data_IF_505006972452
#
_entry.id   IF_505006972452
#
_cell.length_a   1.000
_cell.length_b   1.000
_cell.length_c   1.000
_cell.angle_alpha   90.00
_cell.angle_beta   90.00
_cell.angle_gamma   90.00
#
_symmetry.space_group_name_H-M   'P 1'
#
loop_
_entity.id
_entity.type
_entity.pdbx_description
1 polymer ?
#
# COMPACT_ATOMS: atom_id res chain seq x y z
N UNK A 1 29.03 27.21 -26.92
CA UNK A 1 28.37 26.19 -25.56
C UNK A 1 29.97 26.10 -25.09
N UNK A 2 30.32 26.07 -23.84
CA UNK A 2 31.91 26.17 -23.30
C UNK A 2 32.06 24.37 -22.62
N UNK A 3 33.12 23.79 -23.35
CA UNK A 3 33.53 22.46 -23.03
C UNK A 3 32.95 21.79 -21.48
N UNK A 4 32.97 22.36 -20.72
CA UNK A 4 32.34 22.44 -19.73
C UNK A 4 30.88 22.40 -19.29
N UNK A 5 30.11 22.75 -19.88
CA UNK A 5 28.86 22.80 -19.77
C UNK A 5 28.29 21.18 -20.20
N UNK A 6 28.91 20.95 -21.32
CA UNK A 6 28.84 19.24 -21.80
C UNK A 6 28.96 18.01 -20.47
N UNK A 7 30.36 18.68 -19.98
CA UNK A 7 30.78 17.71 -18.87
C UNK A 7 29.90 17.71 -17.87
N UNK A 8 29.22 18.54 -17.14
CA UNK A 8 28.46 18.49 -16.54
C UNK A 8 26.88 18.04 -16.74
N UNK A 9 26.39 18.16 -18.23
CA UNK A 9 25.07 17.67 -18.59
C UNK A 9 25.82 16.17 -18.74
N UNK A 10 26.89 15.68 -19.13
CA UNK A 10 26.85 13.89 -19.19
C UNK A 10 26.95 13.63 -17.73
N UNK A 11 27.23 13.95 -16.48
CA UNK A 11 27.66 13.15 -15.34
C UNK A 11 26.26 13.32 -14.56
N UNK A 12 25.40 14.63 -15.34
CA UNK A 12 24.09 14.66 -14.45
C UNK A 12 22.90 13.57 -15.45
N UNK A 13 23.10 13.22 -16.68
CA UNK A 13 22.18 12.22 -17.14
C UNK A 13 23.05 10.98 -16.49
N UNK A 14 24.20 11.11 -16.71
CA UNK A 14 24.85 9.21 -15.94
C UNK A 14 24.39 8.99 -14.50
N UNK A 15 24.12 10.52 -13.56
CA UNK A 15 23.52 10.32 -12.66
C UNK A 15 22.24 9.87 -12.73
N UNK A 16 21.19 10.70 -13.27
CA UNK A 16 19.73 9.94 -13.38
C UNK A 16 19.57 8.59 -13.88
N UNK A 17 20.41 8.13 -14.73
CA UNK A 17 20.55 6.63 -15.38
C UNK A 17 21.08 5.50 -14.12
N UNK A 18 22.04 6.01 -13.64
CA UNK A 18 22.22 5.10 -12.31
C UNK A 18 21.03 5.11 -11.19
N UNK A 19 20.64 6.13 -11.01
CA UNK A 19 19.46 6.22 -9.86
C UNK A 19 17.95 5.64 -10.76
N UNK A 20 17.68 5.73 -12.03
CA UNK A 20 16.97 5.38 -12.73
C UNK A 20 16.92 3.29 -12.39
N UNK A 21 18.06 3.09 -12.97
CA UNK A 21 18.46 1.72 -12.84
C UNK A 21 18.16 1.22 -11.23
N UNK A 22 18.41 2.12 -10.36
CA UNK A 22 18.32 1.61 -9.04
C UNK A 22 17.10 1.73 -8.61
N UNK A 23 15.82 2.80 -9.14
CA UNK A 23 14.77 2.32 -9.04
C UNK A 23 13.99 1.51 -9.30
N UNK A 24 14.35 0.81 -10.70
CA UNK A 24 14.06 -0.30 -11.36
C UNK A 24 14.55 -1.82 -10.66
N UNK A 25 15.83 -1.36 -9.89
CA UNK A 25 16.22 -2.35 -9.15
C UNK A 25 15.16 -2.74 -8.12
N UNK A 26 14.26 -2.63 -7.83
CA UNK A 26 13.49 -3.61 -6.65
C UNK A 26 14.58 -4.70 -6.55
N UNK A 27 14.93 -4.73 -4.97
CA UNK A 27 15.59 -5.79 -5.01
C UNK A 27 14.92 -6.89 -4.63
N UNK A 28 14.99 -7.86 -5.78
CA UNK A 28 14.49 -9.16 -5.54
C UNK A 28 14.90 -10.11 -4.82
N UNK A 29 14.81 -9.41 -3.22
CA UNK A 29 15.19 -9.89 -1.68
C UNK A 29 13.93 -10.09 -1.43
N UNK A 30 12.98 -10.32 -1.76
CA UNK A 30 11.49 -11.12 -1.29
C UNK A 30 11.41 -12.49 -2.14
N UNK A 31 12.74 -13.11 -2.25
CA UNK A 31 12.55 -14.61 -1.85
C UNK A 31 12.50 -15.20 -0.63
N UNK A 32 11.90 -14.73 -0.02
CA UNK A 32 11.62 -15.11 1.71
C UNK A 32 10.55 -16.07 1.83
N UNK A 33 10.21 -17.15 1.29
CA UNK A 33 9.26 -17.87 2.35
C UNK A 33 7.54 -17.23 2.48
N UNK A 34 7.25 -17.39 1.42
CA UNK A 34 5.82 -17.96 1.35
C UNK A 34 4.76 -19.30 1.54
N UNK A 35 6.21 -20.30 1.88
CA UNK A 35 5.68 -21.73 1.87
C UNK A 35 6.38 -21.82 3.33
N UNK A 36 6.20 -21.47 4.30
CA UNK A 36 6.12 -21.48 5.93
C UNK A 36 4.82 -21.10 5.90
N UNK A 37 3.76 -22.24 6.22
CA UNK A 37 2.95 -22.38 6.54
C UNK A 37 1.64 -21.30 7.08
N UNK A 38 1.62 -20.50 6.85
CA UNK A 38 0.01 -19.44 6.91
C UNK A 38 -0.79 -20.56 7.41
N UNK A 39 -0.84 -20.98 8.92
CA UNK A 39 -1.54 -21.43 9.47
C UNK A 39 -3.63 -20.93 9.37
N UNK A 40 -4.28 -21.23 8.99
CA UNK A 40 -5.59 -20.67 8.58
C UNK A 40 -5.99 -19.96 10.09
N UNK A 41 -6.24 -18.51 10.13
CA UNK A 41 -7.10 -17.56 10.93
C UNK A 41 -7.92 -18.26 11.55
N UNK A 42 -8.28 -18.92 12.37
CA UNK A 42 -9.25 -19.64 12.62
C UNK A 42 -9.68 -18.35 14.16
N UNK A 43 -8.92 -17.47 14.44
CA UNK A 43 -9.35 -16.41 15.42
C UNK A 43 -9.57 -15.24 14.48
N UNK A 44 -10.50 -14.23 14.97
CA UNK A 44 -10.32 -12.83 14.73
C UNK A 44 -9.14 -12.43 15.56
N UNK A 45 -8.02 -11.89 14.46
CA UNK A 45 -7.16 -11.47 14.92
C UNK A 45 -7.13 -9.48 14.67
N UNK A 46 -6.38 -8.85 15.99
CA UNK A 46 -6.48 -7.69 16.21
C UNK A 46 -5.24 -6.91 16.64
N UNK A 47 -4.57 -5.98 15.78
CA UNK A 47 -3.51 -5.50 16.09
C UNK A 47 -2.86 -4.31 15.98
N UNK A 48 -1.89 -3.82 16.88
CA UNK A 48 -2.35 -1.82 16.94
C UNK A 48 -0.46 -1.77 16.22
N UNK A 49 -0.31 -0.65 15.99
CA UNK A 49 0.36 -0.14 16.13
C UNK A 49 1.00 1.81 16.24
N UNK A 50 1.57 1.54 16.66
CA UNK A 50 1.96 3.27 16.74
C UNK A 50 3.20 4.00 15.63
N UNK A 51 2.27 5.08 15.23
CA UNK A 51 3.04 5.60 14.22
C UNK A 51 3.96 6.68 14.62
N UNK A 52 5.13 7.01 14.62
CA UNK A 52 5.86 8.09 14.74
C UNK A 52 6.31 8.79 13.69
N UNK A 53 7.10 9.76 13.95
CA UNK A 53 7.56 10.72 12.93
C UNK A 53 8.90 11.26 13.26
N UNK A 54 10.41 11.01 13.03
CA UNK A 54 11.65 10.67 13.83
C UNK A 54 11.04 10.37 15.19
N UNK A 55 11.37 11.02 16.17
CA UNK A 55 10.65 10.83 17.41
C UNK A 55 9.76 11.09 18.20
N UNK A 56 8.33 11.42 16.79
CA UNK A 56 7.05 12.03 17.58
C UNK A 56 6.09 10.87 17.65
N UNK A 57 5.55 10.56 18.48
CA UNK A 57 4.13 9.77 17.67
C UNK A 57 3.30 10.63 17.39
N UNK A 58 3.31 10.36 16.02
CA UNK A 58 2.30 11.33 15.53
C UNK A 58 0.88 10.69 14.98
N UNK A 59 0.67 9.22 15.47
CA UNK A 59 -0.50 9.04 15.46
C UNK A 59 -0.61 7.23 15.45
N UNK A 60 -0.90 6.29 15.42
CA UNK A 60 -1.77 5.21 15.76
C UNK A 60 -2.36 4.63 14.55
N UNK A 61 -2.28 2.96 14.29
CA UNK A 61 -2.87 2.37 13.52
C UNK A 61 -4.05 1.21 14.00
N UNK A 62 -4.95 0.56 13.59
CA UNK A 62 -5.60 -0.43 14.27
C UNK A 62 -6.16 -1.29 12.80
N UNK A 63 -5.83 -2.84 13.17
CA UNK A 63 -5.49 -3.82 12.09
C UNK A 63 -6.90 -4.97 12.63
N UNK A 64 -7.71 -5.24 12.21
CA UNK A 64 -8.95 -6.54 12.29
C UNK A 64 -8.49 -7.13 11.11
N UNK A 65 -9.01 -8.70 11.27
CA UNK A 65 -8.40 -9.56 10.31
C UNK A 65 -9.18 -10.42 11.07
N UNK A 66 -10.09 -10.94 9.74
CA UNK A 66 -11.28 -11.85 10.36
C UNK A 66 -11.37 -12.80 8.90
N UNK A 67 -11.81 -14.03 9.53
CA UNK A 67 -11.91 -15.59 8.69
C UNK A 67 -13.29 -14.97 8.18
N UNK A 68 -14.09 -15.23 7.08
CA UNK A 68 -14.97 -14.81 6.48
C UNK A 68 -15.23 -15.82 5.06
N UNK A 69 -16.41 -17.05 5.22
CA UNK A 69 -16.89 -18.44 4.47
C UNK A 69 -14.65 -18.83 4.23
N UNK A 70 -14.37 -19.38 2.86
CA UNK A 70 -13.40 -19.67 2.54
C UNK A 70 -12.42 -18.87 2.94
N UNK A 71 -11.95 -17.69 3.37
CA UNK A 71 -11.70 -16.35 3.03
C UNK A 71 -11.40 -15.51 4.08
N UNK A 72 -10.86 -14.16 4.18
CA UNK A 72 -10.32 -13.50 4.94
C UNK A 72 -10.80 -12.38 4.85
N UNK A 73 -11.25 -10.94 6.10
CA UNK A 73 -12.09 -9.64 5.57
C UNK A 73 -11.00 -9.14 6.40
N UNK A 74 -10.32 -8.42 5.85
CA UNK A 74 -9.11 -7.16 6.59
C UNK A 74 -9.55 -5.82 6.72
N UNK A 75 -9.79 -5.42 8.04
CA UNK A 75 -9.82 -3.70 8.04
C UNK A 75 -8.72 -3.39 8.82
N UNK A 76 -8.70 -2.34 8.19
CA UNK A 76 -7.24 -1.27 8.64
C UNK A 76 -7.70 0.13 9.01
N UNK A 77 -7.80 0.81 9.83
CA UNK A 77 -8.04 1.85 10.39
C UNK A 77 -6.60 2.79 10.74
N UNK A 78 -6.44 3.79 10.34
CA UNK A 78 -4.72 4.63 10.77
C UNK A 78 -5.46 6.27 10.83
N UNK A 79 -4.81 6.78 11.76
CA UNK A 79 -4.69 8.27 11.91
C UNK A 79 -3.81 8.36 12.52
N UNK A 80 -3.36 9.88 11.52
CA UNK A 80 -2.07 10.47 11.82
C UNK A 80 -2.31 12.30 12.19
N UNK A 81 -1.76 12.80 12.72
CA UNK A 81 -1.25 14.32 12.83
C UNK A 81 -0.06 14.88 11.91
N UNK A 82 -0.19 15.18 10.70
CA UNK A 82 0.99 15.64 10.48
C UNK A 82 1.01 17.31 10.03
N UNK A 83 1.93 17.61 9.98
CA UNK A 83 2.85 18.89 9.84
C UNK A 83 2.58 18.97 8.07
N UNK A 84 2.25 19.64 7.39
CA UNK A 84 2.29 19.51 5.79
C UNK A 84 2.03 21.21 5.60
N UNK A 85 3.03 21.56 5.07
CA UNK A 85 3.17 22.83 4.64
C UNK A 85 3.09 24.04 5.80
N UNK A 86 3.71 23.44 6.74
CA UNK A 86 3.40 24.50 8.36
C UNK A 86 1.91 24.27 9.10
N UNK A 87 0.96 23.96 8.36
CA UNK A 87 -0.24 23.70 9.21
C UNK A 87 -0.56 22.24 9.51
N UNK A 88 -0.46 22.12 10.69
CA UNK A 88 -1.33 20.72 11.47
C UNK A 88 -2.60 20.16 11.01
N UNK A 89 -2.41 19.03 9.98
CA UNK A 89 -3.77 18.20 9.44
C UNK A 89 -3.74 17.10 10.02
N UNK A 90 -5.06 16.84 10.74
CA UNK A 90 -5.66 15.14 10.71
C UNK A 90 -5.68 14.67 9.39
N UNK A 91 -5.02 12.98 9.75
CA UNK A 91 -5.20 12.22 8.10
C UNK A 91 -5.67 11.42 8.46
N UNK A 92 -7.02 10.50 8.08
CA UNK A 92 -7.71 8.98 8.54
C UNK A 92 -7.68 8.62 7.07
N UNK A 93 -7.09 7.12 7.13
CA UNK A 93 -7.40 6.51 6.35
C UNK A 93 -8.24 5.20 6.67
N UNK A 94 -9.01 4.22 5.75
CA UNK A 94 -9.68 3.62 6.11
C UNK A 94 -9.61 2.43 4.88
N UNK A 95 -8.78 1.18 5.00
CA UNK A 95 -9.01 0.58 3.85
C UNK A 95 -9.80 -0.73 4.43
N UNK A 96 -10.50 -1.41 4.12
CA UNK A 96 -11.23 -2.68 4.10
C UNK A 96 -10.71 -3.65 2.49
N UNK A 97 -10.16 -4.69 2.96
CA UNK A 97 -9.76 -5.71 1.86
C UNK A 97 -10.72 -7.05 2.27
N UNK A 98 -10.92 -7.99 0.64
CA UNK A 98 -11.35 -9.24 0.82
C UNK A 98 -10.22 -10.12 0.15
N UNK A 99 -10.01 -10.81 1.09
CA UNK A 99 -8.86 -12.08 0.43
C UNK A 99 -9.74 -13.63 0.18
N UNK A 100 -8.88 -14.18 -0.27
CA UNK A 100 -8.78 -15.63 -0.80
C UNK A 100 -8.69 -16.40 0.35
N UNK A 101 -8.62 -17.67 0.12
CA UNK A 101 -8.28 -18.73 1.71
C UNK A 101 -6.45 -18.85 1.19
N UNK A 102 -5.93 -18.31 0.11
CA UNK A 102 -4.60 -18.13 0.14
C UNK A 102 -4.04 -16.72 0.09
N UNK A 103 -4.81 -15.90 0.98
CA UNK A 103 -4.57 -14.89 1.05
C UNK A 103 -4.35 -13.64 -0.45
N UNK A 104 -4.82 -14.51 -1.43
CA UNK A 104 -4.98 -13.72 -2.31
C UNK A 104 -6.23 -12.37 -2.63
N UNK A 105 -5.75 -11.17 -3.17
CA UNK A 105 -6.48 -10.32 -2.86
C UNK A 105 -7.71 -10.46 -3.91
N UNK A 106 -8.76 -10.22 -3.27
CA UNK A 106 -10.47 -10.36 -4.11
C UNK A 106 -10.76 -8.99 -4.71
N UNK A 107 -10.75 -7.94 -3.48
CA UNK A 107 -11.14 -6.57 -3.87
C UNK A 107 -10.69 -5.69 -2.67
N UNK A 108 -10.71 -4.84 -2.82
CA UNK A 108 -10.59 -3.62 -1.37
C UNK A 108 -11.46 -2.29 -1.98
N UNK A 109 -11.52 -1.95 -1.07
CA UNK A 109 -11.96 -0.34 -0.72
C UNK A 109 -11.41 0.68 0.41
N UNK A 110 -10.55 1.63 -0.15
CA UNK A 110 -9.88 2.46 0.86
C UNK A 110 -10.36 3.92 1.00
N UNK A 111 -10.59 4.67 1.85
CA UNK A 111 -10.61 5.80 2.44
C UNK A 111 -9.70 6.52 2.86
N UNK A 112 -9.56 7.87 2.05
CA UNK A 112 -8.03 8.36 2.95
C UNK A 112 -9.24 9.96 3.02
N UNK A 113 -9.46 10.40 3.96
CA UNK A 113 -9.32 12.03 4.29
C UNK A 113 -8.54 13.10 5.36
N UNK A 114 -8.04 14.07 4.56
CA UNK A 114 -7.24 14.99 5.80
C UNK A 114 -7.89 16.20 5.48
N UNK A 115 -8.23 17.15 6.21
CA UNK A 115 -9.31 18.28 5.92
C UNK A 115 -10.18 18.21 5.09
N UNK A 116 -10.14 19.11 3.84
CA UNK A 116 -11.04 18.83 2.89
C UNK A 116 -11.36 18.41 1.84
N UNK A 117 -10.41 17.62 1.67
CA UNK A 117 -9.51 16.57 0.76
C UNK A 117 -9.80 15.24 1.24
N UNK A 118 -10.91 15.00 0.01
CA UNK A 118 -11.07 13.07 0.13
C UNK A 118 -10.57 12.48 -1.22
N UNK A 119 -10.03 11.66 -0.62
CA UNK A 119 -9.87 10.66 -1.68
C UNK A 119 -10.38 9.04 -1.36
N UNK A 120 -10.73 8.76 -2.33
CA UNK A 120 -11.37 7.06 -2.64
C UNK A 120 -10.89 6.42 -3.69
N UNK A 121 -10.92 4.94 -3.01
CA UNK A 121 -10.53 3.65 -3.99
C UNK A 121 -11.11 2.71 -3.84
N UNK A 122 -11.85 2.15 -4.97
CA UNK A 122 -12.17 0.53 -5.11
C UNK A 122 -11.70 0.01 -6.22
N UNK A 123 -11.18 -1.35 -5.49
CA UNK A 123 -11.02 -1.83 -6.59
C UNK A 123 -11.35 -3.57 -6.29
N UNK A 124 -11.55 -4.32 -7.99
CA UNK A 124 -11.82 -5.41 -7.61
C UNK A 124 -10.78 -6.13 -8.83
N UNK A 125 -10.52 -7.66 -8.06
CA UNK A 125 -9.66 -8.05 -8.92
C UNK A 125 -10.54 -9.29 -9.96
N UNK A 126 -10.32 -8.91 -11.12
CA UNK A 126 -11.38 -9.77 -12.49
C UNK A 126 -10.12 -10.39 -13.28
N UNK A 127 -10.24 -12.21 -13.44
CA UNK A 127 -9.45 -12.66 -13.60
C UNK A 127 -7.70 -12.19 -13.78
N UNK A 128 -7.13 -11.50 -15.36
CA UNK A 128 -5.53 -11.48 -14.92
C UNK A 128 -5.55 -9.57 -14.94
N UNK A 129 -7.16 -9.30 -14.49
CA UNK A 129 -6.36 -7.38 -14.12
C UNK A 129 -7.21 -6.89 -13.00
N UNK A 130 -6.72 -5.98 -12.21
CA UNK A 130 -7.51 -5.31 -11.24
C UNK A 130 -8.28 -3.88 -11.91
N UNK A 131 -9.47 -3.94 -11.72
CA UNK A 131 -9.91 -2.82 -12.14
C UNK A 131 -10.32 -1.98 -10.97
N UNK A 132 -10.02 -0.52 -11.25
CA UNK A 132 -10.43 0.60 -9.73
C UNK A 132 -10.70 1.86 -10.70
N UNK A 133 -11.65 2.04 -9.40
CA UNK A 133 -11.81 3.19 -9.54
C UNK A 133 -11.93 4.63 -8.31
N UNK A 134 -10.95 5.45 -8.83
CA UNK A 134 -10.80 6.68 -8.63
C UNK A 134 -11.59 7.77 -8.15
N UNK A 135 -12.02 8.09 -7.23
CA UNK A 135 -12.94 9.31 -6.69
C UNK A 135 -14.72 8.57 -6.69
N UNK A 136 -15.37 9.83 -6.40
CA UNK A 136 -16.47 9.87 -5.67
C UNK A 136 -17.57 9.80 -6.77
N UNK A 137 -18.21 8.76 -6.32
CA UNK A 137 -19.47 8.66 -7.70
C UNK A 137 -19.30 8.01 -8.81
N UNK A 138 -20.25 8.59 -9.69
CA UNK A 138 -20.23 8.23 -11.30
C UNK A 138 -19.33 9.00 -11.92
N UNK A 139 -18.32 9.81 -11.40
CA UNK A 139 -17.40 10.66 -11.49
C UNK A 139 -16.16 10.07 -11.64
N UNK A 140 -15.85 8.92 -10.69
CA UNK A 140 -14.66 8.05 -10.75
C UNK A 140 -13.70 8.41 -11.91
N UNK A 141 -12.53 8.30 -11.71
CA UNK A 141 -12.15 7.57 -12.90
C UNK A 141 -11.66 6.21 -12.69
N UNK A 142 -11.47 5.60 -13.90
CA UNK A 142 -11.84 4.23 -13.99
C UNK A 142 -10.39 3.39 -14.89
N UNK A 143 -9.75 2.90 -13.76
CA UNK A 143 -8.35 2.32 -14.56
C UNK A 143 -8.10 0.88 -14.16
N UNK A 144 -7.42 0.02 -15.32
CA UNK A 144 -7.57 -1.20 -15.47
C UNK A 144 -5.47 -1.53 -15.51
N UNK A 145 -5.88 -2.35 -14.03
CA UNK A 145 -4.30 -2.86 -13.72
C UNK A 145 -3.90 -4.39 -14.65
N UNK A 146 -3.49 -4.83 -15.39
CA UNK A 146 -2.90 -6.16 -15.94
C UNK A 146 -2.36 -6.65 -15.04
N UNK A 147 -2.36 -7.59 -14.40
CA UNK A 147 -2.01 -8.87 -13.35
C UNK A 147 -1.47 -10.05 -14.49
N UNK A 148 0.30 -10.41 -13.45
CA UNK A 148 0.52 -11.66 -14.01
C UNK A 148 0.20 -12.80 -13.23
N UNK A 149 -0.21 -12.94 -11.85
CA UNK A 149 -0.29 -13.55 -10.90
C UNK A 149 -1.11 -13.20 -9.71
N UNK A 150 -1.09 -14.22 -8.44
CA UNK A 150 -1.87 -13.51 -7.32
C UNK A 150 -1.71 -12.41 -6.90
N UNK A 151 -1.88 -11.33 -6.15
CA UNK A 151 -2.28 -9.92 -5.93
C UNK A 151 -2.17 -10.23 -4.43
N UNK A 152 -0.93 -10.25 -3.74
CA UNK A 152 -1.10 -10.56 -2.28
C UNK A 152 -1.16 -9.14 -1.19
N UNK A 153 -1.93 -8.69 -0.08
CA UNK A 153 -1.34 -7.65 0.48
C UNK A 153 -0.43 -8.26 1.59
N UNK A 154 0.56 -7.30 1.46
CA UNK A 154 1.30 -7.32 2.67
C UNK A 154 0.68 -7.30 3.98
N UNK A 155 -0.30 -6.64 4.42
CA UNK A 155 -1.43 -6.37 5.60
C UNK A 155 -2.26 -7.49 5.54
N UNK A 156 -2.69 -8.23 4.84
CA UNK A 156 -3.13 -9.34 4.95
C UNK A 156 -2.35 -11.07 5.24
N UNK A 157 -1.55 -11.30 5.14
CA UNK A 157 -0.31 -12.15 5.85
C UNK A 157 -0.28 -12.06 6.98
N UNK A 158 -0.43 -12.81 8.09
CA UNK A 158 -0.22 -12.65 9.33
C UNK A 158 1.47 -13.39 9.85
N UNK A 159 1.97 -12.19 10.23
CA UNK A 159 3.57 -12.39 11.06
C UNK A 159 4.69 -12.19 9.54
N UNK A 160 3.97 -11.33 8.53
CA UNK A 160 4.92 -10.32 7.98
C UNK A 160 5.66 -8.89 8.05
N UNK A 161 5.02 -8.62 9.35
CA UNK A 161 5.69 -7.56 9.92
C UNK A 161 5.94 -8.42 11.23
N UNK A 162 6.89 -8.74 11.51
CA UNK A 162 7.80 -9.02 12.42
C UNK A 162 9.13 -7.70 12.59
N UNK A 163 9.28 -6.38 13.17
CA UNK A 163 10.79 -6.24 12.95
C UNK A 163 11.59 -6.88 14.06
#
# INVERSE_FOLDING_TARGET
MTAGGIIVLAIWIITVALWVKRLHTVPSSIKTTVAEASAPISEPLTEWMEIYLKKDKIGYSERHISPVGEGYLVREEMLLKLNLMGRVSALKAVTQATLGKDFSLQGFHFLLTSGAVRFEAKGNVEHEAIRITIGEGKKGRKTVIPISGPVTISTGVPGLIKG
#
